data_IF_516729479860
#
_entry.id   IF_516729479860
#
_cell.length_a   1.000
_cell.length_b   1.000
_cell.length_c   1.000
_cell.angle_alpha   90.00
_cell.angle_beta   90.00
_cell.angle_gamma   90.00
#
_symmetry.space_group_name_H-M   'P 1'
#
loop_
_entity.id
_entity.type
_entity.pdbx_description
1 polymer ?
#
# COMPACT_ATOMS: atom_id res chain seq x y z
N UNK A 1 37.54 -8.55 6.32
CA UNK A 1 36.40 -9.08 6.73
C UNK A 1 35.03 -8.54 6.71
N UNK A 2 35.07 -7.33 6.76
CA UNK A 2 33.87 -5.42 6.68
C UNK A 2 34.38 -5.29 5.47
N UNK A 3 35.20 -5.46 4.86
CA UNK A 3 35.21 -5.01 3.47
C UNK A 3 34.21 -6.10 2.38
N UNK A 4 35.07 -7.20 2.63
CA UNK A 4 34.82 -8.30 1.65
C UNK A 4 33.27 -8.14 2.08
N UNK A 5 32.29 -8.09 3.00
CA UNK A 5 31.17 -8.43 3.48
C UNK A 5 30.15 -7.03 2.55
N UNK A 6 30.75 -6.26 2.55
CA UNK A 6 30.62 -4.65 1.93
C UNK A 6 30.47 -5.22 0.38
N UNK A 7 31.64 -5.32 -0.18
CA UNK A 7 31.45 -5.75 -1.39
C UNK A 7 30.46 -6.83 -2.30
N UNK A 8 30.55 -8.12 -0.94
CA UNK A 8 29.43 -9.13 -1.14
C UNK A 8 28.35 -8.52 -1.26
N UNK A 9 27.92 -7.45 -0.02
CA UNK A 9 26.41 -6.89 -0.12
C UNK A 9 26.66 -5.68 -1.19
N UNK A 10 27.06 -5.18 -1.98
CA UNK A 10 26.84 -4.34 -3.09
C UNK A 10 27.05 -5.10 -4.72
N UNK A 11 27.21 -6.45 -4.66
CA UNK A 11 27.85 -7.48 -5.66
C UNK A 11 25.86 -7.97 -5.65
N UNK A 12 25.24 -8.49 -4.73
CA UNK A 12 24.40 -9.11 -4.43
C UNK A 12 22.74 -8.03 -4.26
N UNK A 13 23.06 -7.07 -3.82
CA UNK A 13 21.69 -6.33 -3.89
C UNK A 13 22.04 -5.11 -5.23
N UNK A 14 21.38 -4.92 -6.34
CA UNK A 14 21.47 -3.76 -7.16
C UNK A 14 20.86 -2.42 -6.83
N UNK A 15 21.68 -1.30 -6.87
CA UNK A 15 21.24 0.09 -6.83
C UNK A 15 20.03 0.31 -7.46
N UNK A 16 20.06 0.19 -8.73
CA UNK A 16 19.66 0.77 -10.09
C UNK A 16 19.53 -0.07 -11.02
N UNK A 17 18.72 -0.22 -12.18
CA UNK A 17 18.44 -1.11 -13.08
C UNK A 17 19.69 -1.62 -13.97
N UNK A 18 20.79 -0.64 -14.40
CA UNK A 18 21.50 -0.25 -14.64
C UNK A 18 22.46 -1.32 -14.07
N UNK A 19 22.65 -1.17 -12.77
CA UNK A 19 23.40 -2.37 -12.14
C UNK A 19 22.93 -4.34 -12.47
N UNK A 20 21.41 -4.26 -12.84
CA UNK A 20 21.01 -5.70 -13.35
C UNK A 20 22.08 -6.33 -14.29
N UNK A 21 22.19 -7.52 -14.09
CA UNK A 21 22.88 -8.23 -15.34
C UNK A 21 22.50 -10.23 -15.44
N UNK A 22 22.55 -10.59 -16.37
CA UNK A 22 21.97 -11.88 -16.56
C UNK A 22 23.01 -12.77 -15.28
N UNK A 23 24.20 -12.54 -15.32
CA UNK A 23 24.59 -13.53 -13.91
C UNK A 23 23.77 -13.49 -12.81
N UNK A 24 23.17 -12.05 -12.56
CA UNK A 24 22.75 -11.77 -10.92
C UNK A 24 21.32 -12.11 -11.42
N UNK A 25 20.46 -11.72 -12.32
CA UNK A 25 19.44 -12.65 -12.69
C UNK A 25 19.61 -14.10 -12.71
N UNK A 26 20.17 -14.94 -13.14
CA UNK A 26 20.53 -16.09 -12.80
C UNK A 26 20.49 -17.03 -11.39
N UNK A 27 21.21 -15.64 -10.53
CA UNK A 27 21.54 -15.72 -9.33
C UNK A 27 20.20 -15.78 -8.18
N UNK A 28 19.51 -15.32 -8.76
CA UNK A 28 18.17 -14.26 -7.80
C UNK A 28 16.99 -15.79 -8.59
N UNK A 29 17.12 -16.25 -9.55
CA UNK A 29 16.22 -17.58 -10.45
C UNK A 29 16.66 -18.35 -9.60
N UNK A 30 17.77 -18.48 -9.38
CA UNK A 30 18.21 -20.04 -8.48
C UNK A 30 17.99 -19.77 -6.82
N UNK A 31 18.10 -18.95 -5.86
CA UNK A 31 17.94 -18.77 -5.06
C UNK A 31 16.49 -18.32 -4.43
N UNK A 32 15.69 -18.32 -5.20
CA UNK A 32 14.27 -18.14 -5.54
C UNK A 32 13.42 -19.43 -5.53
N UNK A 33 14.53 -20.60 -5.98
CA UNK A 33 14.41 -22.00 -6.45
C UNK A 33 13.50 -22.44 -7.81
N UNK A 34 13.43 -21.65 -8.56
CA UNK A 34 12.83 -21.27 -9.77
C UNK A 34 13.92 -22.13 -10.85
N UNK A 35 14.90 -21.77 -10.78
CA UNK A 35 15.98 -22.62 -11.63
C UNK A 35 16.72 -22.96 -11.29
N UNK A 36 17.14 -24.71 -11.39
CA UNK A 36 17.44 -25.76 -10.66
C UNK A 36 18.65 -25.86 -11.95
N UNK A 37 18.87 -25.71 -13.00
CA UNK A 37 20.01 -25.46 -13.81
C UNK A 37 20.10 -24.56 -15.20
N UNK A 38 21.13 -24.71 -15.99
CA UNK A 38 21.27 -23.84 -16.51
C UNK A 38 21.50 -22.05 -16.17
N UNK A 39 21.26 -21.24 -16.45
CA UNK A 39 21.88 -19.63 -16.58
C UNK A 39 20.95 -19.00 -17.86
N UNK A 40 20.29 -18.05 -17.29
CA UNK A 40 19.84 -16.51 -18.00
C UNK A 40 20.97 -16.18 -18.99
N UNK A 41 21.36 -15.94 -20.09
CA UNK A 41 21.97 -15.81 -20.97
C UNK A 41 22.21 -14.43 -21.61
N UNK A 42 20.65 -14.05 -21.22
CA UNK A 42 20.24 -12.16 -21.84
C UNK A 42 19.02 -11.76 -21.39
N UNK A 43 18.89 -10.83 -21.14
CA UNK A 43 17.15 -9.83 -20.78
C UNK A 43 17.33 -8.53 -21.90
N UNK A 44 16.03 -8.03 -21.64
CA UNK A 44 15.80 -6.62 -22.18
C UNK A 44 14.92 -6.24 -21.39
N UNK A 45 14.83 -5.07 -21.16
CA UNK A 45 14.00 -4.50 -20.18
C UNK A 45 13.03 -3.78 -20.64
N UNK A 46 12.17 -2.78 -20.07
CA UNK A 46 11.18 -2.03 -20.51
C UNK A 46 10.57 -1.50 -18.79
N UNK A 47 10.95 0.12 -18.58
CA UNK A 47 10.62 0.61 -17.78
C UNK A 47 8.81 0.93 -17.87
N UNK A 48 8.02 0.48 -16.97
CA UNK A 48 6.81 0.92 -17.10
C UNK A 48 6.47 1.87 -15.82
N UNK A 49 5.40 2.81 -16.45
CA UNK A 49 5.25 3.95 -15.47
C UNK A 49 6.06 5.17 -15.06
N UNK A 50 7.05 5.24 -16.18
CA UNK A 50 7.53 6.81 -15.51
C UNK A 50 7.00 7.84 -14.72
N UNK A 51 5.57 7.78 -15.67
CA UNK A 51 4.78 9.31 -14.93
C UNK A 51 4.19 9.00 -13.48
N UNK A 52 4.01 7.14 -13.18
CA UNK A 52 3.48 6.61 -12.06
C UNK A 52 3.79 6.38 -10.88
N UNK A 53 4.75 5.82 -11.25
CA UNK A 53 5.73 5.52 -9.74
C UNK A 53 6.54 5.83 -8.50
N UNK A 54 5.46 6.74 -7.74
CA UNK A 54 6.10 7.58 -6.38
C UNK A 54 7.31 7.15 -6.00
N UNK A 55 7.41 5.55 -5.38
CA UNK A 55 8.57 5.30 -4.58
C UNK A 55 9.41 3.94 -4.76
N UNK A 56 8.92 3.75 -6.45
CA UNK A 56 9.53 2.45 -7.07
C UNK A 56 9.81 2.84 -8.68
N UNK A 57 10.88 2.59 -8.95
CA UNK A 57 11.13 2.41 -10.06
C UNK A 57 11.04 0.57 -11.22
N UNK A 58 9.64 0.41 -11.90
CA UNK A 58 9.34 -0.72 -12.21
C UNK A 58 9.70 -0.73 -13.44
N UNK A 59 10.39 -2.22 -13.58
CA UNK A 59 10.91 -2.56 -15.16
C UNK A 59 9.96 -4.05 -15.40
N UNK A 60 10.31 -4.16 -16.43
CA UNK A 60 9.25 -4.88 -17.09
C UNK A 60 10.96 -6.29 -17.64
N UNK A 61 10.77 -7.11 -17.29
CA UNK A 61 12.75 -7.61 -17.93
C UNK A 61 12.21 -9.11 -18.73
N UNK A 62 12.54 -9.16 -20.00
CA UNK A 62 12.24 -10.31 -20.65
C UNK A 62 13.41 -10.97 -20.96
N UNK A 63 13.33 -12.25 -20.09
CA UNK A 63 14.44 -13.14 -20.15
C UNK A 63 14.25 -14.18 -21.18
N UNK A 64 15.78 -14.10 -21.37
CA UNK A 64 16.72 -15.88 -22.28
C UNK A 64 17.10 -16.62 -21.51
N UNK A 65 16.82 -17.84 -21.72
CA UNK A 65 17.28 -18.54 -20.76
C UNK A 65 18.46 -19.55 -21.57
N UNK A 66 19.17 -20.31 -21.22
CA UNK A 66 19.87 -21.36 -21.55
C UNK A 66 19.29 -22.75 -21.79
N UNK A 67 19.95 -23.63 -23.00
CA UNK A 67 18.97 -24.93 -23.43
C UNK A 67 19.31 -25.95 -22.13
N UNK A 68 19.73 -26.01 -21.63
CA UNK A 68 19.80 -26.71 -19.80
C UNK A 68 18.75 -26.65 -19.41
N UNK A 69 18.81 -24.76 -18.95
CA UNK A 69 17.69 -24.48 -18.35
C UNK A 69 15.96 -24.54 -18.81
N UNK A 70 16.05 -24.48 -20.27
CA UNK A 70 14.88 -24.66 -21.24
C UNK A 70 14.27 -26.51 -20.85
N UNK A 71 15.16 -27.09 -20.95
CA UNK A 71 14.99 -28.46 -20.23
C UNK A 71 14.43 -29.13 -19.74
N UNK A 72 14.76 -28.13 -18.21
CA UNK A 72 14.05 -28.23 -16.71
C UNK A 72 12.53 -28.19 -16.78
N UNK A 73 11.46 -27.61 -17.49
CA UNK A 73 10.36 -27.50 -17.70
C UNK A 73 9.40 -28.56 -17.38
N UNK A 74 9.78 -29.80 -17.06
CA UNK A 74 8.65 -30.86 -16.95
C UNK A 74 7.57 -30.78 -15.62
N UNK A 75 7.81 -29.47 -14.48
CA UNK A 75 6.95 -29.31 -13.19
C UNK A 75 6.93 -27.73 -13.35
N UNK A 76 7.81 -27.02 -13.79
CA UNK A 76 7.28 -25.21 -14.03
C UNK A 76 7.57 -24.86 -14.78
N UNK A 77 6.89 -23.91 -15.47
CA UNK A 77 7.17 -23.11 -16.40
C UNK A 77 8.41 -22.01 -16.18
N UNK A 78 9.28 -21.76 -16.68
CA UNK A 78 10.08 -20.85 -16.70
C UNK A 78 9.36 -19.30 -17.36
N UNK A 79 9.26 -18.24 -16.07
CA UNK A 79 8.96 -17.03 -16.73
C UNK A 79 9.66 -16.57 -17.78
N UNK A 80 8.87 -15.79 -19.04
CA UNK A 80 9.46 -15.55 -19.91
C UNK A 80 9.73 -13.83 -19.62
N UNK A 81 8.73 -13.25 -18.63
CA UNK A 81 9.24 -11.85 -18.17
C UNK A 81 8.79 -11.95 -17.22
N UNK A 82 9.28 -10.88 -16.23
CA UNK A 82 9.16 -11.10 -14.77
C UNK A 82 9.14 -9.18 -14.44
N UNK A 83 8.81 -8.89 -13.42
CA UNK A 83 8.44 -7.44 -13.07
C UNK A 83 9.64 -7.16 -12.21
N UNK A 84 10.96 -6.10 -12.20
CA UNK A 84 11.82 -5.92 -11.07
C UNK A 84 11.24 -4.39 -10.73
N UNK A 85 11.33 -4.63 -9.21
CA UNK A 85 10.84 -3.17 -8.45
C UNK A 85 12.17 -2.60 -7.90
N UNK A 86 12.52 -1.56 -7.52
CA UNK A 86 13.71 -0.90 -7.37
C UNK A 86 13.33 0.05 -7.02
N UNK A 87 13.76 1.03 -5.89
CA UNK A 87 13.77 1.87 -4.83
C UNK A 87 14.20 3.25 -6.30
N UNK A 88 13.27 4.34 -6.51
CA UNK A 88 13.52 5.49 -7.49
C UNK A 88 14.64 5.89 -6.78
N UNK A 89 15.04 6.41 -7.97
CA UNK A 89 16.55 7.22 -7.61
C UNK A 89 16.19 8.54 -6.47
N UNK A 90 17.10 8.39 -5.47
CA UNK A 90 17.09 10.06 -4.29
C UNK A 90 16.06 10.70 -3.31
N UNK A 91 15.32 11.46 -3.81
CA UNK A 91 14.00 12.09 -2.50
C UNK A 91 12.97 11.31 -1.95
N UNK A 92 12.26 10.67 -3.22
CA UNK A 92 11.34 9.58 -2.94
C UNK A 92 11.97 8.02 -2.07
N UNK A 93 13.16 7.84 -2.59
CA UNK A 93 13.59 6.78 -2.07
C UNK A 93 14.10 6.75 -0.69
N UNK A 94 14.53 8.38 -0.46
CA UNK A 94 14.85 8.53 1.65
C UNK A 94 13.19 8.40 2.01
N UNK A 95 12.52 8.97 1.13
CA UNK A 95 10.88 8.98 2.36
C UNK A 95 10.33 7.51 2.15
N UNK A 96 10.40 6.44 1.40
CA UNK A 96 9.91 5.45 1.33
C UNK A 96 10.82 4.14 1.94
N UNK A 97 12.19 4.33 2.26
CA UNK A 97 13.17 3.90 3.34
C UNK A 97 12.41 4.35 4.54
N UNK A 98 12.57 5.72 4.93
CA UNK A 98 12.17 6.07 6.19
C UNK A 98 10.62 5.54 6.66
N UNK A 99 9.66 5.17 5.39
CA UNK A 99 8.53 4.51 6.13
C UNK A 99 8.53 3.36 5.87
N UNK A 100 9.39 2.27 5.57
CA UNK A 100 9.76 1.40 5.29
C UNK A 100 9.00 0.24 4.29
N UNK A 101 8.61 1.02 3.80
CA UNK A 101 7.88 0.98 2.45
C UNK A 101 8.68 -0.74 1.62
N UNK A 102 9.33 -0.38 1.03
CA UNK A 102 10.53 -1.75 0.73
C UNK A 102 10.57 -3.10 1.06
N UNK A 103 10.97 -2.81 2.77
CA UNK A 103 11.44 -3.71 3.26
C UNK A 103 9.67 -4.60 3.61
N UNK A 104 8.61 -3.74 3.63
CA UNK A 104 6.99 -4.32 3.87
C UNK A 104 7.04 -4.81 2.89
N UNK A 105 7.13 -4.51 1.47
CA UNK A 105 6.73 -5.26 0.34
C UNK A 105 7.56 -6.55 0.15
N UNK A 106 8.46 -6.69 -0.19
CA UNK A 106 9.72 -8.04 0.35
C UNK A 106 9.41 -8.48 1.11
N UNK A 107 9.44 -8.08 2.03
CA UNK A 107 8.49 -9.27 3.56
C UNK A 107 7.00 -9.77 3.15
N UNK A 108 6.06 -9.46 2.64
CA UNK A 108 4.93 -9.50 2.52
C UNK A 108 5.10 -10.78 1.08
N UNK A 109 5.61 -10.63 0.01
CA UNK A 109 6.37 -11.59 -1.14
C UNK A 109 6.62 -12.81 -0.18
N UNK A 110 7.51 -12.76 0.71
CA UNK A 110 8.56 -13.51 1.06
C UNK A 110 8.19 -14.71 2.39
N UNK A 111 7.02 -14.02 3.26
CA UNK A 111 6.89 -14.50 4.44
C UNK A 111 5.04 -14.38 4.20
N UNK A 112 4.56 -13.87 3.97
CA UNK A 112 2.85 -14.05 3.46
C UNK A 112 2.44 -14.21 2.82
N UNK A 113 2.67 -14.02 1.32
CA UNK A 113 1.82 -14.20 -0.08
C UNK A 113 1.50 -15.84 0.03
N UNK A 114 2.26 -16.62 0.01
CA UNK A 114 1.56 -18.15 0.51
C UNK A 114 0.87 -18.21 1.16
N UNK A 115 0.36 -17.31 2.36
CA UNK A 115 -0.64 -17.83 3.27
C UNK A 115 -2.11 -17.20 2.39
N UNK A 116 -1.81 -16.42 2.13
CA UNK A 116 -3.40 -15.86 1.34
C UNK A 116 -4.61 -16.54 0.96
N UNK A 117 -5.09 -16.42 1.24
CA UNK A 117 -6.48 -16.84 0.25
C UNK A 117 -7.20 -15.65 -0.91
N UNK A 118 -6.70 -15.33 -1.26
CA UNK A 118 -6.38 -14.12 -2.18
C UNK A 118 -5.21 -13.93 -3.15
N UNK A 119 -5.63 -13.93 -4.46
CA UNK A 119 -4.79 -14.03 -5.72
C UNK A 119 -3.83 -12.81 -5.71
N UNK A 120 -2.35 -12.66 -5.65
CA UNK A 120 -1.12 -11.98 -5.45
C UNK A 120 -0.77 -12.38 -6.79
N UNK A 121 0.47 -11.53 -7.57
CA UNK A 121 1.60 -11.61 -8.23
C UNK A 121 2.81 -12.67 -7.48
N UNK A 122 3.15 -13.93 -8.49
CA UNK A 122 4.26 -15.03 -7.64
C UNK A 122 5.65 -14.05 -7.15
N UNK A 123 5.50 -15.01 -6.26
CA UNK A 123 7.27 -14.18 -5.91
C UNK A 123 7.96 -15.27 -6.54
N UNK A 124 9.59 -14.43 -7.36
CA UNK A 124 10.33 -15.04 -7.72
C UNK A 124 11.29 -14.85 -6.46
N UNK A 125 12.42 -13.32 -6.36
CA UNK A 125 13.46 -13.08 -5.54
C UNK A 125 12.64 -11.83 -4.91
N UNK A 126 13.61 -11.70 -3.74
CA UNK A 126 13.36 -10.40 -2.68
C UNK A 126 14.98 -10.38 -2.25
N UNK A 127 15.30 -9.17 -2.09
CA UNK A 127 16.69 -8.91 -1.40
C UNK A 127 17.13 -7.48 -0.96
N UNK A 128 17.25 -7.38 0.09
CA UNK A 128 17.61 -6.26 1.03
C UNK A 128 19.17 -5.98 1.58
N UNK A 129 19.81 -5.15 1.58
CA UNK A 129 21.42 -4.67 1.76
C UNK A 129 21.36 -4.69 3.76
N UNK A 130 20.34 -4.44 4.48
CA UNK A 130 19.80 -4.17 5.53
C UNK A 130 18.83 -4.41 5.43
N UNK A 131 18.03 -5.00 7.03
CA UNK A 131 16.81 -5.35 7.38
C UNK A 131 16.70 -5.04 9.27
N UNK A 132 16.43 -4.16 9.66
CA UNK A 132 16.22 -4.35 11.15
C UNK A 132 15.44 -5.44 11.50
N UNK A 133 15.23 -5.79 12.38
CA UNK A 133 14.54 -6.96 12.99
C UNK A 133 13.30 -6.39 12.91
N UNK A 134 11.96 -6.87 13.34
CA UNK A 134 10.73 -6.39 13.20
C UNK A 134 10.08 -6.17 14.22
N UNK A 135 10.68 -6.95 15.60
CA UNK A 135 10.21 -6.37 17.00
C UNK A 135 11.07 -5.40 17.42
N UNK A 136 12.34 -5.26 17.36
CA UNK A 136 12.84 -4.19 17.26
C UNK A 136 12.32 -2.53 16.64
N UNK A 137 12.23 -2.72 15.06
CA UNK A 137 11.47 -1.67 14.88
C UNK A 137 10.12 -1.51 15.37
N UNK A 138 9.13 -2.57 15.66
CA UNK A 138 7.53 -2.12 16.21
C UNK A 138 8.26 -1.91 18.02
N UNK A 139 9.11 -2.02 18.39
CA UNK A 139 9.20 -0.92 19.47
C UNK A 139 9.79 0.38 19.80
N UNK A 140 10.49 0.31 18.83
CA UNK A 140 10.69 1.89 17.98
C UNK A 140 9.73 2.82 17.81
N UNK A 141 8.97 2.05 17.22
CA UNK A 141 7.52 2.86 17.39
C UNK A 141 6.79 3.00 17.94
N UNK A 142 6.70 2.29 18.68
CA UNK A 142 5.75 2.40 19.96
C UNK A 142 6.41 3.11 21.60
N UNK A 143 7.19 3.21 21.32
CA UNK A 143 8.46 4.78 21.81
C UNK A 143 8.22 6.14 21.20
N UNK A 144 8.30 5.91 19.63
CA UNK A 144 8.46 6.85 19.36
C UNK A 144 6.59 7.73 19.80
N UNK A 145 5.76 6.81 19.46
CA UNK A 145 4.32 7.03 19.43
C UNK A 145 4.22 7.81 21.24
N UNK A 146 4.76 7.33 21.91
CA UNK A 146 4.93 8.40 23.77
C UNK A 146 4.92 9.66 23.04
N UNK A 147 6.33 10.05 22.33
CA UNK A 147 6.42 10.75 22.33
C UNK A 147 5.73 12.05 22.02
N UNK A 148 5.99 13.76 22.19
CA UNK A 148 5.32 14.67 21.48
C UNK A 148 5.47 15.00 20.10
N UNK A 149 4.69 15.32 19.27
CA UNK A 149 4.36 15.46 17.97
C UNK A 149 5.53 16.56 17.74
N UNK A 150 6.09 17.27 18.14
CA UNK A 150 7.11 18.46 17.97
C UNK A 150 9.01 17.28 17.65
N UNK A 151 8.56 16.17 18.99
CA UNK A 151 10.06 15.74 19.04
C UNK A 151 9.85 14.63 17.64
N UNK A 152 9.01 13.98 17.42
CA UNK A 152 8.95 13.07 16.50
C UNK A 152 9.34 13.83 14.98
N UNK A 153 8.97 14.99 15.11
CA UNK A 153 9.30 15.61 13.68
C UNK A 153 10.88 15.91 13.21
N UNK A 154 11.55 16.57 14.83
CA UNK A 154 13.09 16.11 14.67
C UNK A 154 13.63 14.94 14.90
N UNK A 155 13.16 14.17 15.16
CA UNK A 155 13.60 12.70 14.78
C UNK A 155 13.44 12.34 13.77
N UNK A 156 12.04 12.63 12.69
CA UNK A 156 12.02 12.55 11.35
C UNK A 156 13.45 13.13 10.76
N UNK A 157 13.43 14.16 10.81
CA UNK A 157 14.81 15.27 10.25
C UNK A 157 16.26 14.22 10.06
N UNK A 158 16.47 13.56 11.44
CA UNK A 158 17.35 13.06 11.66
C UNK A 158 17.36 12.06 11.20
N UNK A 159 16.30 11.21 11.00
CA UNK A 159 16.22 10.19 10.15
C UNK A 159 16.36 10.02 8.83
N UNK A 160 16.05 11.16 7.91
CA UNK A 160 15.66 11.38 6.81
C UNK A 160 17.09 11.81 6.63
N UNK A 161 18.13 12.55 7.36
CA UNK A 161 19.40 13.01 6.76
C UNK A 161 20.25 11.87 6.67
N UNK A 162 19.94 11.04 7.63
CA UNK A 162 20.71 9.51 8.01
C UNK A 162 20.70 8.58 6.73
N UNK A 163 19.82 8.58 6.34
CA UNK A 163 18.87 7.64 5.16
C UNK A 163 19.74 8.53 3.76
N UNK A 164 19.65 9.83 4.12
CA UNK A 164 20.23 10.09 2.92
C UNK A 164 21.79 10.06 2.41
N UNK A 165 22.41 9.67 3.45
CA UNK A 165 23.96 9.60 3.58
C UNK A 165 24.47 8.23 3.06
N UNK A 166 23.22 7.08 3.51
CA UNK A 166 23.52 5.71 3.63
C UNK A 166 21.90 4.85 3.14
N UNK A 167 21.95 5.49 1.78
CA UNK A 167 20.55 4.45 1.51
C UNK A 167 21.20 3.19 1.64
N UNK A 168 19.66 2.67 1.73
CA UNK A 168 19.80 1.10 1.65
C UNK A 168 19.88 0.50 -0.03
N UNK A 169 19.81 -0.97 -0.11
CA UNK A 169 19.81 -1.13 -1.57
C UNK A 169 18.78 -2.15 -1.51
N UNK A 170 17.72 -1.86 -2.38
CA UNK A 170 16.62 -3.35 -2.57
C UNK A 170 16.29 -4.17 -3.89
N UNK A 171 15.50 -5.23 -4.34
CA UNK A 171 15.21 -5.81 -5.26
C UNK A 171 14.14 -6.48 -4.89
N UNK A 172 12.93 -6.60 -5.82
CA UNK A 172 12.09 -7.46 -6.11
C UNK A 172 11.78 -8.05 -7.27
N UNK A 173 11.78 -9.24 -7.56
CA UNK A 173 11.40 -9.89 -8.68
C UNK A 173 9.84 -10.93 -8.56
N UNK A 174 8.96 -10.32 -9.27
CA UNK A 174 7.69 -10.83 -9.06
C UNK A 174 6.99 -11.50 -10.42
N UNK A 175 5.63 -11.69 -10.36
CA UNK A 175 5.21 -12.00 -12.01
C UNK A 175 5.30 -10.82 -12.77
N UNK A 176 5.08 -10.93 -13.72
CA UNK A 176 4.66 -10.28 -14.94
C UNK A 176 3.03 -9.86 -15.10
N UNK A 177 1.93 -9.35 -14.75
CA UNK A 177 0.62 -9.02 -14.94
C UNK A 177 0.11 -8.93 -16.27
N UNK A 178 0.76 -7.78 -16.64
CA UNK A 178 0.57 -6.82 -17.95
C UNK A 178 -0.32 -7.25 -19.17
N UNK A 179 -0.49 -8.81 -18.95
CA UNK A 179 -1.43 -9.93 -19.90
C UNK A 179 -2.77 -9.27 -19.56
N UNK A 180 -3.24 -8.98 -18.50
CA UNK A 180 -4.06 -9.07 -17.64
C UNK A 180 -5.30 -7.40 -17.88
N UNK A 181 -6.05 -7.30 -17.63
CA UNK A 181 -6.84 -5.87 -17.60
C UNK A 181 -6.60 -5.58 -16.26
N UNK A 182 -5.48 -4.48 -16.23
CA UNK A 182 -5.38 -3.46 -15.05
C UNK A 182 -6.44 -2.28 -14.93
N UNK A 183 -7.02 -2.38 -13.47
CA UNK A 183 -7.56 -1.33 -13.05
C UNK A 183 -7.08 0.12 -13.64
N UNK A 184 -8.17 1.29 -13.57
CA UNK A 184 -8.27 2.19 -14.27
C UNK A 184 -8.84 3.21 -13.06
N UNK A 185 -8.25 4.03 -12.36
CA UNK A 185 -9.20 5.00 -11.42
C UNK A 185 -9.37 6.10 -12.10
N UNK A 186 -8.62 6.58 -13.04
CA UNK A 186 -9.28 7.55 -14.06
C UNK A 186 -10.72 7.36 -14.70
N UNK A 187 -11.48 6.07 -15.00
CA UNK A 187 -12.41 5.31 -15.44
C UNK A 187 -12.87 4.92 -14.63
N UNK A 188 -14.29 4.94 -15.35
CA UNK A 188 -15.68 4.47 -14.36
C UNK A 188 -15.02 2.85 -13.76
N UNK A 189 -15.09 2.44 -13.01
CA UNK A 189 -15.20 0.84 -11.89
C UNK A 189 -16.33 0.76 -12.12
N UNK A 190 -16.43 -0.89 -13.24
CA UNK A 190 -17.88 -1.34 -13.05
C UNK A 190 -18.64 -2.07 -11.78
N UNK A 191 -19.58 -2.38 -11.85
CA UNK A 191 -20.27 -3.12 -10.40
C UNK A 191 -19.74 -4.24 -10.45
N UNK A 192 -19.32 -4.89 -11.48
CA UNK A 192 -18.86 -6.43 -11.28
C UNK A 192 -17.61 -6.04 -10.69
N UNK A 193 -16.69 -5.42 -11.26
CA UNK A 193 -14.96 -5.38 -10.75
C UNK A 193 -15.44 -4.74 -9.45
N UNK A 194 -16.08 -3.46 -8.93
CA UNK A 194 -16.25 -3.09 -7.26
C UNK A 194 -16.37 -4.46 -7.07
N UNK A 195 -17.10 -5.23 -6.99
CA UNK A 195 -17.71 -6.59 -6.27
C UNK A 195 -17.08 -7.38 -6.45
N UNK A 196 -15.85 -7.88 -7.38
CA UNK A 196 -14.94 -8.67 -7.28
C UNK A 196 -13.88 -8.19 -6.13
N UNK A 197 -13.62 -6.96 -6.20
CA UNK A 197 -12.57 -6.33 -5.35
C UNK A 197 -13.16 -6.69 -3.84
N UNK A 198 -14.32 -5.86 -3.69
CA UNK A 198 -15.17 -6.42 -1.82
C UNK A 198 -15.57 -7.74 -1.48
N UNK A 199 -15.27 -9.22 -2.56
CA UNK A 199 -15.20 -10.37 -2.28
C UNK A 199 -13.79 -10.84 -1.64
N UNK A 200 -12.48 -10.19 -2.61
CA UNK A 200 -11.30 -10.07 -2.53
C UNK A 200 -10.50 -9.77 -0.86
N UNK A 201 -11.37 -8.26 -0.48
CA UNK A 201 -11.21 -7.64 0.23
C UNK A 201 -11.97 -8.41 1.65
N UNK A 202 -13.02 -8.81 1.33
CA UNK A 202 -13.79 -9.44 2.81
C UNK A 202 -12.74 -10.96 3.07
N UNK A 203 -12.09 -11.82 1.81
CA UNK A 203 -12.05 -12.86 2.07
C UNK A 203 -10.17 -12.49 3.18
N UNK A 204 -9.64 -11.68 2.65
CA UNK A 204 -8.58 -10.88 3.34
C UNK A 204 -8.59 -10.65 4.54
N UNK A 205 -9.89 -9.50 5.07
CA UNK A 205 -9.90 -8.92 5.87
C UNK A 205 -10.58 -10.52 7.11
N UNK A 206 -11.46 -11.47 6.77
CA UNK A 206 -12.08 -12.60 7.52
C UNK A 206 -10.67 -13.47 7.92
N UNK A 207 -9.92 -13.59 6.36
CA UNK A 207 -9.06 -14.36 7.34
C UNK A 207 -7.69 -14.03 8.41
N UNK A 208 -7.84 -12.72 8.57
CA UNK A 208 -7.15 -12.29 9.92
C UNK A 208 -7.87 -11.18 10.71
N UNK A 209 -9.08 -11.63 10.66
CA UNK A 209 -9.92 -10.82 11.69
C UNK A 209 -9.52 -11.20 13.32
N UNK A 210 -9.15 -10.41 13.84
CA UNK A 210 -8.84 -10.36 15.22
C UNK A 210 -7.98 -11.58 15.58
N UNK A 211 -6.85 -12.16 14.94
CA UNK A 211 -6.17 -13.30 14.18
C UNK A 211 -4.65 -12.87 15.27
N UNK A 212 -4.48 -14.06 16.15
CA UNK A 212 -3.63 -14.14 16.44
C UNK A 212 -2.17 -14.09 15.80
N UNK A 213 -2.42 -14.59 14.39
CA UNK A 213 -1.05 -14.97 13.21
C UNK A 213 -0.91 -13.44 12.93
N UNK A 214 -2.31 -12.61 13.06
CA UNK A 214 -1.79 -11.37 12.63
C UNK A 214 -0.67 -10.59 13.52
N UNK A 215 -1.21 -10.70 15.21
CA UNK A 215 -0.19 -10.07 16.19
C UNK A 215 1.03 -10.60 16.33
N UNK A 216 1.48 -12.35 15.49
CA UNK A 216 2.73 -12.53 15.35
C UNK A 216 3.59 -11.85 13.99
N UNK A 217 3.01 -11.25 13.22
CA UNK A 217 3.64 -10.69 12.13
C UNK A 217 4.47 -9.29 12.45
N UNK A 218 5.35 -8.97 13.43
CA UNK A 218 5.90 -7.95 13.93
C UNK A 218 6.15 -6.29 12.99
N UNK A 219 6.61 -7.37 11.79
CA UNK A 219 6.60 -6.35 10.72
C UNK A 219 5.57 -5.40 10.17
N UNK A 220 4.41 -6.20 10.48
CA UNK A 220 3.16 -5.58 9.85
C UNK A 220 2.88 -4.65 11.07
N UNK A 221 3.04 -3.07 11.06
CA UNK A 221 2.79 -2.24 11.81
C UNK A 221 1.15 -1.69 12.24
N UNK A 222 0.98 -2.06 13.29
CA UNK A 222 -0.84 -1.26 13.79
C UNK A 222 -0.89 0.30 13.20
N UNK A 223 -2.05 0.77 12.90
CA UNK A 223 -2.25 1.51 12.18
C UNK A 223 -2.46 3.01 12.51
N UNK A 224 -2.63 2.55 14.45
CA UNK A 224 -2.31 3.79 15.76
C UNK A 224 -0.96 3.96 15.86
N UNK A 225 0.06 3.35 15.25
CA UNK A 225 1.83 3.43 15.90
C UNK A 225 1.62 4.70 14.77
N UNK A 226 0.94 5.19 13.48
CA UNK A 226 1.35 5.96 12.62
C UNK A 226 0.30 7.69 13.02
N UNK A 227 -0.65 7.49 13.80
CA UNK A 227 -1.61 8.48 14.25
C UNK A 227 -0.78 10.20 14.66
N UNK A 228 0.64 9.98 15.18
CA UNK A 228 0.99 11.38 15.19
C UNK A 228 2.08 11.57 13.76
N UNK A 229 2.15 10.42 13.11
CA UNK A 229 2.91 10.77 11.73
C UNK A 229 2.03 11.55 11.12
N UNK A 230 0.86 10.29 10.63
CA UNK A 230 0.04 11.21 9.63
C UNK A 230 -0.75 12.36 9.88
N UNK A 231 -1.15 13.15 11.77
CA UNK A 231 -1.97 14.26 12.19
C UNK A 231 -0.49 15.26 12.18
N UNK A 232 1.31 15.07 11.78
CA UNK A 232 1.96 15.95 11.45
C UNK A 232 1.85 16.49 10.28
N UNK A 233 1.86 15.87 9.39
CA UNK A 233 1.89 15.80 8.05
C UNK A 233 0.06 16.57 7.50
N UNK A 234 -0.85 15.96 8.12
CA UNK A 234 -2.01 16.66 8.17
C UNK A 234 -2.25 18.40 8.28
N UNK A 235 -1.44 18.69 9.78
CA UNK A 235 -1.48 20.01 10.23
C UNK A 235 -0.67 20.87 8.99
N UNK A 236 0.38 20.00 8.52
CA UNK A 236 1.51 20.86 8.29
C UNK A 236 0.87 21.37 6.47
N UNK A 237 -0.31 20.83 6.30
CA UNK A 237 -0.65 20.70 4.67
C UNK A 237 -2.11 21.10 4.84
N UNK A 238 -2.93 21.01 6.28
CA UNK A 238 -4.06 21.99 6.10
C UNK A 238 -4.20 23.05 5.95
N UNK A 239 -3.76 23.69 7.02
CA UNK A 239 -3.51 24.89 7.29
C UNK A 239 -3.42 25.82 5.57
N UNK A 240 -2.37 25.58 4.62
CA UNK A 240 -2.01 25.69 3.68
C UNK A 240 -3.63 25.48 2.40
N UNK A 241 -3.77 24.21 2.78
CA UNK A 241 -4.79 24.04 1.61
C UNK A 241 -6.15 24.51 2.19
N UNK A 242 -6.12 25.26 3.95
CA UNK A 242 -7.64 25.80 3.96
C UNK A 242 -7.43 27.58 3.62
N UNK A 243 -6.24 27.94 3.62
CA UNK A 243 -5.54 29.22 3.35
C UNK A 243 -6.14 29.42 1.55
N UNK A 244 -5.78 28.29 0.58
CA UNK A 244 -5.91 28.39 -0.78
C UNK A 244 -7.27 28.06 -1.33
N UNK A 245 -7.97 27.08 -0.53
CA UNK A 245 -9.31 26.85 -1.03
C UNK A 245 -10.73 26.99 0.19
N UNK A 246 -10.33 27.77 1.08
CA UNK A 246 -11.37 27.77 2.34
C UNK A 246 -12.64 28.22 1.85
N UNK A 247 -12.46 29.57 0.79
CA UNK A 247 -13.35 30.33 0.41
C UNK A 247 -14.64 29.22 -0.52
N UNK A 248 -13.74 27.95 -1.09
CA UNK A 248 -14.85 27.29 -1.56
C UNK A 248 -15.47 26.06 -0.73
N UNK A 249 -15.05 25.65 0.28
CA UNK A 249 -15.34 24.74 1.18
C UNK A 249 -16.73 25.32 1.92
N UNK A 250 -17.89 24.15 2.29
CA UNK A 250 -18.86 24.54 3.00
C UNK A 250 -18.57 24.70 4.66
N UNK A 251 -19.57 24.72 5.56
CA UNK A 251 -19.36 25.32 6.63
C UNK A 251 -19.26 24.23 7.00
N UNK A 252 -19.46 22.89 6.81
CA UNK A 252 -19.25 21.46 7.42
C UNK A 252 -18.26 21.02 7.35
N UNK A 253 -17.59 21.32 6.02
CA UNK A 253 -16.32 21.14 5.58
C UNK A 253 -15.58 21.84 6.58
N UNK A 254 -15.49 22.69 6.50
CA UNK A 254 -14.83 23.96 7.33
C UNK A 254 -14.91 23.06 9.14
N UNK A 255 -16.04 22.73 9.45
CA UNK A 255 -16.15 22.30 10.94
C UNK A 255 -15.61 20.91 10.77
N UNK A 256 -15.65 20.09 9.79
CA UNK A 256 -15.21 18.81 9.67
C UNK A 256 -13.50 19.18 9.91
N UNK A 257 -12.79 20.17 9.05
CA UNK A 257 -11.15 20.07 9.08
C UNK A 257 -11.30 21.06 10.57
N UNK A 258 -11.68 21.47 11.44
CA UNK A 258 -11.82 21.93 12.56
C UNK A 258 -11.64 20.78 13.78
N UNK A 259 -12.51 19.68 13.54
CA UNK A 259 -12.68 19.05 14.41
C UNK A 259 -11.22 17.86 14.07
N UNK A 260 -10.59 17.67 12.54
CA UNK A 260 -9.92 16.56 12.67
C UNK A 260 -8.21 17.42 13.42
N UNK A 261 -8.75 18.70 13.09
CA UNK A 261 -7.18 19.64 13.74
C UNK A 261 -7.22 19.29 15.19
N UNK A 262 -8.21 19.02 15.70
CA UNK A 262 -8.01 19.08 17.00
C UNK A 262 -8.10 17.32 17.85
N UNK A 263 -8.90 16.31 16.56
CA UNK A 263 -9.18 15.19 17.09
C UNK A 263 -8.29 14.01 16.20
N UNK A 264 -7.43 14.54 15.23
CA UNK A 264 -7.07 13.49 14.46
C UNK A 264 -6.17 12.38 14.39
N UNK A 265 -5.44 12.47 16.14
CA UNK A 265 -4.85 11.59 16.43
C UNK A 265 -5.27 10.24 16.91
N UNK A 266 -6.25 11.05 17.98
CA UNK A 266 -7.45 10.00 18.12
C UNK A 266 -7.97 9.37 17.65
N UNK A 267 -8.23 10.03 16.20
CA UNK A 267 -8.93 9.02 14.95
C UNK A 267 -8.75 7.91 14.92
N UNK A 268 -6.75 8.35 14.70
CA UNK A 268 -6.22 7.27 14.20
C UNK A 268 -6.10 6.18 14.89
N UNK A 269 -5.58 6.38 16.10
CA UNK A 269 -5.83 5.64 17.00
C UNK A 269 -6.78 4.49 17.76
N UNK A 270 -7.84 5.27 17.79
CA UNK A 270 -9.20 4.49 17.54
C UNK A 270 -9.35 3.18 16.08
N UNK A 271 -8.68 3.90 15.21
CA UNK A 271 -9.11 2.52 13.66
C UNK A 271 -8.24 1.55 14.23
N UNK A 272 -7.05 1.40 15.56
CA UNK A 272 -5.65 0.55 15.50
C UNK A 272 -6.56 -0.49 16.86
N UNK A 273 -8.20 0.15 17.57
CA UNK A 273 -7.78 -0.89 18.77
C UNK A 273 -10.01 -1.72 18.53
N UNK A 274 -10.82 -1.52 17.17
CA UNK A 274 -10.99 -2.58 17.22
C UNK A 274 -11.12 -3.33 15.80
N UNK A 275 -11.95 -4.72 15.46
CA UNK A 275 -12.01 -4.93 14.34
C UNK A 275 -10.83 -4.99 13.69
N UNK A 276 -9.40 -5.51 14.41
CA UNK A 276 -8.32 -5.87 13.76
C UNK A 276 -8.25 -6.70 12.67
N UNK A 277 -7.83 -6.10 11.33
CA UNK A 277 -7.58 -6.94 10.18
C UNK A 277 -6.13 -6.71 9.48
N UNK A 278 -6.16 -7.35 9.04
CA UNK A 278 -4.51 -7.25 7.85
C UNK A 278 -5.18 -6.55 6.66
N UNK A 279 -4.51 -4.85 6.81
CA UNK A 279 -5.19 -4.10 5.48
C UNK A 279 -4.01 -3.93 4.46
N UNK A 280 -4.51 -4.25 3.28
CA UNK A 280 -3.38 -3.95 2.26
C UNK A 280 -2.54 -2.60 2.30
N UNK A 281 -3.52 -1.53 2.75
CA UNK A 281 -3.52 0.07 2.88
C UNK A 281 -3.11 0.85 2.09
N UNK A 282 -3.36 0.40 0.81
CA UNK A 282 -3.73 0.77 -0.73
C UNK A 282 -4.33 0.22 -1.36
N UNK A 283 -5.87 -0.14 -1.02
CA UNK A 283 -6.64 -0.56 -1.48
C UNK A 283 -7.63 0.41 -2.80
N UNK A 284 -7.05 0.49 -3.55
CA UNK A 284 -7.57 1.33 -4.67
C UNK A 284 -7.95 0.55 -6.23
N UNK A 285 -8.40 1.03 -7.39
CA UNK A 285 -9.20 0.70 -8.39
C UNK A 285 -7.24 0.09 -9.48
N UNK A 286 -6.33 1.37 -9.39
CA UNK A 286 -5.11 1.37 -9.79
C UNK A 286 -4.00 -0.02 -9.52
N UNK A 287 -4.25 -0.51 -8.27
CA UNK A 287 -3.75 -1.73 -7.50
C UNK A 287 -4.60 -3.21 -7.82
N UNK A 288 -5.72 -2.78 -9.08
CA UNK A 288 -6.49 -3.98 -8.89
C UNK A 288 -5.90 -4.59 -10.44
N UNK A 289 -5.67 -6.01 -10.84
CA UNK A 289 -5.92 -6.43 -11.63
C UNK A 289 -6.81 -7.53 -12.07
N UNK A 290 -6.91 -7.70 -13.11
CA UNK A 290 -8.24 -8.62 -13.53
C UNK A 290 -7.90 -9.42 -14.74
N UNK A 291 -8.17 -10.82 -14.02
CA UNK A 291 -8.16 -11.98 -15.14
C UNK A 291 -9.54 -12.50 -15.69
N UNK A 292 -9.74 -11.37 -16.89
CA UNK A 292 -11.43 -11.87 -17.23
C UNK A 292 -11.43 -12.85 -17.45
N UNK A 293 -11.02 -13.75 -18.13
CA UNK A 293 -10.81 -15.13 -18.25
C UNK A 293 -11.30 -16.00 -17.37
N UNK A 294 -10.23 -16.56 -16.24
CA UNK A 294 -10.78 -16.81 -14.83
C UNK A 294 -11.57 -16.42 -13.94
N UNK A 295 -11.93 -15.18 -14.33
CA UNK A 295 -13.05 -14.65 -13.56
C UNK A 295 -12.28 -13.75 -11.76
N UNK A 296 -10.81 -13.87 -11.97
CA UNK A 296 -10.26 -13.25 -11.19
C UNK A 296 -9.60 -12.09 -11.15
N UNK A 297 -9.71 -11.91 -9.54
CA UNK A 297 -8.96 -10.37 -9.42
C UNK A 297 -7.56 -10.62 -8.84
N UNK A 298 -6.26 -9.69 -9.03
CA UNK A 298 -5.11 -9.67 -8.50
C UNK A 298 -4.87 -8.25 -7.66
N UNK A 299 -4.40 -8.77 -6.59
CA UNK A 299 -3.87 -7.18 -5.78
C UNK A 299 -2.55 -7.11 -5.90
N UNK A 300 -1.82 -6.15 -6.31
CA UNK A 300 -0.96 -5.41 -6.24
C UNK A 300 -0.73 -4.40 -5.24
N UNK A 301 0.67 -4.35 -5.08
CA UNK A 301 1.58 -3.33 -4.34
C UNK A 301 1.04 -3.46 -2.99
N UNK A 302 1.76 -4.17 -2.82
CA UNK A 302 1.96 -4.40 -0.75
C UNK A 302 2.43 -3.56 0.39
N UNK A 303 3.35 -2.52 -0.69
CA UNK A 303 4.17 -1.94 0.38
C UNK A 303 3.64 -0.40 1.08
N UNK A 304 2.13 -0.58 1.36
CA UNK A 304 1.73 -0.06 2.56
C UNK A 304 0.97 -1.35 3.59
N UNK A 305 1.68 -2.33 3.25
CA UNK A 305 0.43 -3.11 4.29
C UNK A 305 0.68 -2.60 5.67
N UNK A 306 -0.79 -2.77 6.61
CA UNK A 306 -0.64 -2.54 7.75
C UNK A 306 -1.58 -3.61 8.69
N UNK A 307 -1.89 -3.35 10.35
CA UNK A 307 -3.15 -3.49 10.74
C UNK A 307 -4.21 -2.61 11.18
N UNK A 308 -5.24 -3.13 11.06
CA UNK A 308 -5.99 -1.57 11.35
C UNK A 308 -7.46 -1.98 11.24
N UNK A 309 -8.64 -0.85 11.64
CA UNK A 309 -9.78 -1.24 11.14
C UNK A 309 -10.27 -1.73 9.95
N UNK A 310 -11.30 -2.67 9.09
CA UNK A 310 -11.44 -3.08 7.96
C UNK A 310 -12.49 -1.65 7.71
N UNK A 311 -13.17 -0.89 8.49
CA UNK A 311 -13.32 0.45 7.73
C UNK A 311 -12.61 1.63 7.46
N UNK A 312 -11.48 1.25 7.86
CA UNK A 312 -10.67 2.25 7.12
C UNK A 312 -10.59 1.96 5.58
N UNK A 313 -10.23 0.41 5.11
CA UNK A 313 -10.06 -0.09 3.60
C UNK A 313 -11.28 0.06 3.32
N UNK A 314 -12.10 -0.35 3.75
CA UNK A 314 -13.46 -0.69 3.23
C UNK A 314 -13.90 1.43 2.52
N UNK A 315 -13.64 2.46 3.23
CA UNK A 315 -14.09 3.53 3.13
C UNK A 315 -12.81 4.38 1.81
N UNK A 316 -11.50 3.39 2.16
CA UNK A 316 -10.89 3.87 1.03
C UNK A 316 -11.01 3.59 -0.23
N UNK A 317 -11.57 2.21 -0.66
CA UNK A 317 -11.42 1.89 -1.91
C UNK A 317 -12.69 2.43 -2.39
N UNK A 318 -13.98 2.30 -1.51
CA UNK A 318 -14.79 3.22 -2.17
C UNK A 318 -15.28 4.56 -2.32
N UNK A 319 -14.51 5.19 -1.57
CA UNK A 319 -14.17 6.39 -2.20
C UNK A 319 -13.25 6.72 -3.94
N UNK A 320 -12.75 5.73 -3.95
CA UNK A 320 -11.90 5.68 -5.48
C UNK A 320 -12.68 4.93 -6.22
N UNK A 321 -13.57 4.13 -6.11
CA UNK A 321 -14.10 2.86 -6.93
C UNK A 321 -15.48 3.74 -7.05
N UNK A 322 -15.82 4.30 -6.42
CA UNK A 322 -17.32 5.43 -6.68
C UNK A 322 -17.19 6.70 -6.65
N UNK A 323 -17.38 7.47 -8.22
CA UNK A 323 -17.61 7.81 -8.59
C UNK A 323 -18.39 9.16 -7.27
N UNK A 324 -18.31 10.46 -7.45
CA UNK A 324 -18.88 11.51 -6.17
C UNK A 324 -20.28 11.77 -6.57
N UNK A 325 -20.36 12.06 -8.03
CA UNK A 325 -21.62 12.26 -8.37
C UNK A 325 -22.70 10.99 -8.70
N UNK A 326 -22.18 9.83 -8.36
CA UNK A 326 -22.98 8.33 -8.18
C UNK A 326 -23.99 8.78 -7.08
N UNK A 327 -25.39 7.60 -7.53
CA UNK A 327 -26.28 7.89 -6.44
C UNK A 327 -26.21 6.94 -5.19
N UNK A 328 -26.41 8.11 -4.42
CA UNK A 328 -26.22 7.34 -2.60
C UNK A 328 -26.39 5.67 -2.20
N UNK A 329 -27.48 5.20 -3.70
CA UNK A 329 -27.83 3.57 -3.49
C UNK A 329 -26.77 3.15 -3.84
N UNK A 330 -26.03 3.42 -4.41
CA UNK A 330 -24.84 2.05 -5.09
C UNK A 330 -23.78 2.36 -3.74
N UNK A 331 -23.31 3.54 -3.58
CA UNK A 331 -22.43 3.33 -1.94
C UNK A 331 -23.13 2.20 -1.35
N UNK A 332 -24.62 2.25 -0.62
CA UNK A 332 -25.29 1.90 0.26
C UNK A 332 -25.37 0.19 -0.39
N UNK A 333 -25.40 -0.37 -1.25
CA UNK A 333 -25.43 -1.85 -1.68
C UNK A 333 -24.26 -1.98 -1.85
N UNK A 334 -23.06 -1.54 -1.92
CA UNK A 334 -21.50 -1.98 -2.20
C UNK A 334 -21.55 -2.28 -0.68
N UNK A 335 -21.39 -1.25 0.54
CA UNK A 335 -21.17 -1.93 1.60
C UNK A 335 -21.95 -2.98 2.11
N UNK A 336 -23.45 -3.02 1.92
CA UNK A 336 -24.20 -4.27 2.09
C UNK A 336 -23.68 -5.52 1.64
N UNK A 337 -22.71 -5.26 0.31
CA UNK A 337 -22.59 -6.46 -0.48
C UNK A 337 -21.29 -7.34 0.49
N UNK A 338 -20.00 -6.02 0.69
CA UNK A 338 -19.35 -6.10 1.99
C UNK A 338 -20.15 -7.00 3.19
N UNK A 339 -20.71 -6.32 3.62
CA UNK A 339 -21.26 -6.74 5.09
C UNK A 339 -21.92 -8.32 4.77
N UNK A 340 -21.96 -8.80 3.74
CA UNK A 340 -22.43 -10.35 3.38
C UNK A 340 -21.27 -10.67 2.65
N UNK A 341 -20.28 -10.40 2.39
CA UNK A 341 -19.39 -11.32 1.92
C UNK A 341 -18.51 -11.81 3.13
N UNK A 342 -18.45 -10.71 4.41
CA UNK A 342 -17.94 -11.50 5.10
C UNK A 342 -18.90 -12.16 6.10
N UNK A 343 -20.26 -12.21 6.39
CA UNK A 343 -21.25 -13.26 6.65
C UNK A 343 -20.74 -14.47 6.31
N UNK A 344 -20.46 -14.70 4.76
CA UNK A 344 -20.41 -15.96 4.06
C UNK A 344 -19.42 -16.55 4.57
N UNK A 345 -18.10 -15.69 5.04
CA UNK A 345 -16.69 -15.63 5.86
C UNK A 345 -16.73 -16.35 7.03
N UNK A 346 -18.22 -15.97 7.99
CA UNK A 346 -18.01 -16.41 9.38
C UNK A 346 -17.80 -15.12 10.13
N UNK A 347 -18.40 -14.04 9.54
CA UNK A 347 -17.49 -12.74 10.27
C UNK A 347 -18.82 -11.99 10.04
N UNK A 348 -20.41 -12.10 11.48
CA UNK A 348 -21.44 -11.35 11.37
C UNK A 348 -21.09 -9.94 12.03
N UNK A 349 -21.29 -8.71 11.48
CA UNK A 349 -21.13 -7.49 11.67
C UNK A 349 -22.97 -7.05 11.23
N UNK A 350 -22.93 -6.06 12.33
CA UNK A 350 -24.55 -5.46 12.10
C UNK A 350 -24.94 -4.54 11.20
N UNK A 351 -25.54 -4.26 10.29
CA UNK A 351 -25.57 -3.27 9.40
C UNK A 351 -25.22 -1.88 9.96
N UNK A 352 -25.86 -1.25 11.19
CA UNK A 352 -25.43 -0.24 11.84
C UNK A 352 -23.97 0.12 11.69
N UNK A 353 -23.48 -0.89 12.56
CA UNK A 353 -22.33 -0.96 13.18
C UNK A 353 -21.23 -0.71 12.22
N UNK A 354 -21.35 -1.78 11.00
CA UNK A 354 -20.36 -1.70 9.76
C UNK A 354 -20.82 -0.27 8.82
N UNK A 355 -21.28 0.19 9.06
CA UNK A 355 -22.26 1.68 8.43
C UNK A 355 -21.07 2.57 9.93
N UNK A 356 -21.30 2.67 10.45
CA UNK A 356 -20.37 3.24 11.99
C UNK A 356 -18.77 3.10 11.50
N UNK A 357 -18.62 2.30 11.27
CA UNK A 357 -16.81 1.96 11.28
C UNK A 357 -16.32 2.44 9.40
N UNK A 358 -17.29 2.59 8.79
CA UNK A 358 -16.97 2.60 7.26
C UNK A 358 -16.89 4.91 7.63
N UNK A 359 -18.11 5.24 8.11
CA UNK A 359 -18.01 6.52 8.47
C UNK A 359 -17.12 6.80 8.99
N UNK A 360 -16.25 6.02 10.13
CA UNK A 360 -15.23 6.61 10.67
C UNK A 360 -13.85 6.39 9.79
N UNK A 361 -13.55 5.44 8.87
CA UNK A 361 -13.08 5.67 7.68
C UNK A 361 -12.77 6.15 7.11
N UNK A 362 -14.52 7.11 6.45
CA UNK A 362 -14.30 8.35 5.55
C UNK A 362 -13.98 9.72 6.04
N UNK A 363 -13.86 9.63 7.39
CA UNK A 363 -13.24 10.93 7.89
C UNK A 363 -11.54 10.49 8.36
N UNK A 364 -11.48 9.68 8.73
CA UNK A 364 -10.12 9.09 8.40
C UNK A 364 -9.26 9.20 6.78
N UNK A 365 -10.08 9.04 5.53
CA UNK A 365 -9.69 9.16 4.67
C UNK A 365 -9.43 10.81 4.22
N UNK A 366 -10.08 12.32 4.41
CA UNK A 366 -10.38 13.07 4.38
C UNK A 366 -8.78 13.76 5.35
N UNK A 367 -8.67 13.18 6.72
CA UNK A 367 -7.65 13.23 7.29
C UNK A 367 -6.29 12.66 6.98
N UNK A 368 -6.38 11.43 5.82
CA UNK A 368 -5.01 11.22 5.40
C UNK A 368 -4.90 11.77 3.75
N UNK A 369 -5.84 12.12 2.95
CA UNK A 369 -5.63 12.63 1.71
C UNK A 369 -5.59 14.21 1.63
N UNK A 370 -5.93 14.93 2.94
CA UNK A 370 -5.52 16.55 2.29
C UNK A 370 -3.90 16.95 2.36
N UNK A 371 -3.11 15.84 3.58
CA UNK A 371 -1.56 16.06 3.49
C UNK A 371 -1.39 15.95 2.01
N UNK A 372 -1.17 14.78 1.52
CA UNK A 372 -0.82 14.25 -0.09
C UNK A 372 -1.09 15.40 -0.91
N UNK A 373 -2.47 16.08 -1.32
CA UNK A 373 -2.66 16.64 -1.98
C UNK A 373 -1.88 18.29 -2.42
N UNK A 374 -1.29 18.53 -0.70
CA UNK A 374 -0.55 19.94 -0.40
C UNK A 374 0.97 19.40 -0.56
N UNK A 375 1.27 18.26 -0.13
CA UNK A 375 2.68 17.92 0.05
C UNK A 375 3.28 17.79 -1.83
N UNK A 376 2.76 17.90 -2.94
CA UNK A 376 3.31 18.09 -3.74
C UNK A 376 4.33 18.65 -4.26
N UNK A 377 5.34 18.49 -3.64
CA UNK A 377 6.51 18.28 -3.65
C UNK A 377 6.85 16.95 -4.27
N UNK A 378 5.87 15.73 -3.79
CA UNK A 378 5.90 14.72 -4.66
C UNK A 378 5.80 15.16 -6.06
N UNK A 379 6.47 15.18 -7.04
CA UNK A 379 6.25 15.21 -8.31
C UNK A 379 5.04 14.29 -8.66
N UNK A 380 3.81 14.65 -8.53
CA UNK A 380 2.64 13.72 -8.95
C UNK A 380 2.26 13.59 -10.59
N UNK A 381 3.40 14.07 -11.13
CA UNK A 381 3.76 14.03 -13.10
C UNK A 381 2.52 15.58 -13.25
N UNK A 382 2.88 16.40 -14.50
CA UNK A 382 1.53 17.29 -14.91
C UNK A 382 0.80 16.54 -15.24
N UNK A 383 -0.14 15.27 -15.24
CA UNK A 383 -0.97 14.35 -15.69
C UNK A 383 -2.41 14.10 -15.15
N UNK A 384 -2.33 13.25 -14.80
CA UNK A 384 -3.42 12.61 -14.37
C UNK A 384 -3.85 12.77 -12.91
N UNK A 385 -2.15 13.08 -12.12
CA UNK A 385 -2.46 12.31 -10.68
C UNK A 385 -3.13 13.49 -9.81
N UNK A 386 -2.76 15.25 -10.55
CA UNK A 386 -4.14 16.10 -9.55
C UNK A 386 -5.54 15.72 -9.70
N UNK A 387 -5.86 15.37 -11.14
CA UNK A 387 -7.37 15.29 -11.06
C UNK A 387 -7.82 13.84 -10.77
N UNK A 388 -7.23 12.93 -10.34
CA UNK A 388 -7.85 11.52 -9.38
C UNK A 388 -7.64 12.01 -7.92
N UNK A 389 -6.65 13.06 -7.35
CA UNK A 389 -6.49 13.29 -6.01
C UNK A 389 -7.87 14.27 -6.02
N UNK A 390 -8.27 15.36 -6.85
CA UNK A 390 -9.23 15.89 -6.54
C UNK A 390 -10.62 14.98 -6.91
N UNK A 391 -11.26 14.36 -7.38
CA UNK A 391 -12.13 13.43 -7.59
C UNK A 391 -12.14 12.96 -6.42
N UNK A 392 -11.40 11.95 -5.60
CA UNK A 392 -10.93 11.78 -4.43
C UNK A 392 -11.32 12.41 -3.56
N UNK A 393 -11.04 13.20 -2.89
CA UNK A 393 -10.75 14.48 -1.70
C UNK A 393 -12.83 14.55 -1.84
N UNK A 394 -13.13 15.08 -3.31
CA UNK A 394 -14.95 15.52 -3.61
C UNK A 394 -15.59 14.38 -2.81
N UNK A 395 -15.50 13.21 -3.57
CA UNK A 395 -15.83 11.76 -3.27
C UNK A 395 -16.13 11.93 -1.86
N UNK A 396 -14.61 11.97 -1.09
CA UNK A 396 -15.04 11.72 0.16
C UNK A 396 -15.53 13.02 1.25
N UNK A 397 -15.39 14.20 0.63
CA UNK A 397 -16.31 15.12 1.40
C UNK A 397 -17.75 14.92 1.03
N UNK A 398 -18.18 14.64 -0.20
CA UNK A 398 -19.95 13.82 0.02
C UNK A 398 -20.02 13.27 0.67
N UNK A 399 -19.74 11.81 1.01
CA UNK A 399 -19.69 11.13 1.69
C UNK A 399 -19.81 11.04 3.18
N UNK A 400 -18.67 11.94 3.87
CA UNK A 400 -19.09 12.80 5.07
C UNK A 400 -19.65 13.62 5.62
N UNK A 401 -20.64 13.81 4.66
CA UNK A 401 -21.72 15.15 4.61
C UNK A 401 -22.44 15.02 5.87
N UNK A 402 -23.13 13.60 6.21
CA UNK A 402 -23.96 13.22 7.00
C UNK A 402 -23.34 12.40 8.39
N UNK A 403 -21.57 12.87 8.27
CA UNK A 403 -21.38 11.68 9.98
C UNK A 403 -21.12 13.01 11.15
N UNK A 404 -22.10 12.11 11.71
CA UNK A 404 -22.22 12.71 13.43
C UNK A 404 -20.58 12.96 14.01
N UNK A 405 -19.62 14.02 14.01
CA UNK A 405 -18.16 13.73 14.40
C UNK A 405 -17.92 13.64 15.64
N UNK A 406 -18.86 14.06 16.63
CA UNK A 406 -19.06 13.98 18.16
C UNK A 406 -18.94 12.35 18.61
N UNK A 407 -19.89 11.65 17.55
CA UNK A 407 -19.96 9.95 18.53
C UNK A 407 -18.63 9.42 17.68
N UNK A 408 -17.84 10.14 16.46
CA UNK A 408 -16.62 9.16 16.21
C UNK A 408 -15.56 8.59 17.40
N UNK A 409 -15.85 9.61 18.60
CA UNK A 409 -14.71 9.25 19.98
C UNK A 409 -15.01 8.73 21.06
N UNK A 410 -16.55 8.70 20.43
CA UNK A 410 -17.63 8.27 22.31
C UNK A 410 -17.13 6.37 22.18
N UNK A 411 -16.87 6.13 23.18
CA UNK A 411 -16.13 4.27 23.46
C UNK A 411 -18.33 3.80 23.18
N UNK A 412 -18.04 2.63 22.57
CA UNK A 412 -18.97 1.64 22.27
C UNK A 412 -18.41 0.41 22.81
#
# INVERSE_FOLDING_TARGET
KIEDKLLKILKDVPFSLGEITADWLTMAMKDGGHLRTGEVVSFTHHVVGEETGFLGEIAILSLTYSSDAAAQSYDAVLPKTVVLKIPTPLKNRVMGQSLGVYEKEIRFYSQLKEKLDIRTPSYYYGVMSAADEPDVILERLKALHRLPIWAIAIFGLIVQWIFGLMPRRYALLIEDVSHYRLGDQSAECSTNDIKMALDSMATLHAQFWDSEALQALSWITPVELSAKLVHMGYLQSANKYLKENGANLTEDQLKLHAWLKKNGVGLTERLGKKSMTLLHGDFRVDNLCFDDDAGEMLLLDWQTTMAGSYGLELAYFLSTAIPADAPSEKLDEMIEYYRHALDLRGIKIPALDLRHEFNIGMVAIVHRISPILHQTQLELGTGRGPAIMQNWIDSAYKKVADVELESILEAH
#
